data_IF_582477180406
#
_entry.id   IF_582477180406
#
_cell.length_a   1.000
_cell.length_b   1.000
_cell.length_c   1.000
_cell.angle_alpha   90.00
_cell.angle_beta   90.00
_cell.angle_gamma   90.00
#
_symmetry.space_group_name_H-M   'P 1'
#
loop_
_entity.id
_entity.type
_entity.pdbx_description
1 polymer ?
#
# COMPACT_ATOMS: atom_id res chain seq x y z
N UNK A 1 -7.28 -11.01 23.24
CA UNK A 1 -7.61 -10.72 22.17
C UNK A 1 -6.34 -9.62 21.24
N UNK A 2 -6.54 -10.17 20.00
CA UNK A 2 -5.30 -9.51 19.16
C UNK A 2 -6.27 -8.69 18.15
N UNK A 3 -4.77 -7.49 18.22
CA UNK A 3 -5.37 -5.88 17.54
C UNK A 3 -4.53 -5.86 16.82
N UNK A 4 -5.17 -5.18 15.04
CA UNK A 4 -4.37 -5.34 13.85
C UNK A 4 -4.72 -4.07 13.32
N UNK A 5 -4.20 -2.94 13.58
CA UNK A 5 -3.95 -1.42 13.07
C UNK A 5 -3.47 -1.68 11.28
N UNK A 6 -4.58 -1.71 10.29
CA UNK A 6 -3.60 -1.78 9.15
C UNK A 6 -3.76 0.16 8.54
N UNK A 7 -2.65 0.52 8.00
CA UNK A 7 -2.03 1.92 7.67
C UNK A 7 -1.80 1.97 5.86
N UNK A 8 -2.31 2.08 5.20
CA UNK A 8 -2.09 2.96 3.99
C UNK A 8 -2.14 4.63 3.52
N UNK A 9 -0.51 4.81 3.39
CA UNK A 9 -0.66 6.54 3.15
C UNK A 9 0.53 6.55 2.21
N UNK A 10 0.49 7.91 1.89
CA UNK A 10 1.84 8.54 0.85
C UNK A 10 2.11 8.02 -0.42
N UNK A 11 0.74 7.53 -1.11
CA UNK A 11 0.50 7.45 -2.31
C UNK A 11 -0.71 7.95 -2.62
N UNK A 12 -1.82 7.60 -2.80
CA UNK A 12 -3.27 7.51 -3.14
C UNK A 12 -3.62 7.04 -2.07
N UNK A 13 -5.30 7.83 -1.52
CA UNK A 13 -6.69 6.65 -1.16
C UNK A 13 -5.76 6.26 0.37
N UNK A 14 -5.10 7.17 1.01
CA UNK A 14 -4.92 7.10 2.46
C UNK A 14 -6.52 6.70 3.37
N UNK A 15 -6.17 5.51 4.14
CA UNK A 15 -6.80 4.89 4.65
C UNK A 15 -6.19 4.02 6.25
N UNK A 16 -7.23 3.80 6.77
CA UNK A 16 -7.12 3.22 7.75
C UNK A 16 -8.55 2.31 8.48
N UNK A 17 -7.37 0.74 8.60
CA UNK A 17 -8.66 -0.17 9.13
C UNK A 17 -7.82 -0.89 10.11
N UNK A 18 -8.91 -1.64 11.03
CA UNK A 18 -8.77 -2.33 12.27
C UNK A 18 -9.60 -3.45 12.63
N UNK A 19 -8.66 -4.49 12.92
CA UNK A 19 -9.34 -6.05 12.92
C UNK A 19 -8.85 -6.72 14.38
N UNK A 20 -10.06 -7.16 14.76
CA UNK A 20 -10.12 -7.80 16.11
C UNK A 20 -10.65 -9.17 15.92
N UNK A 21 -9.54 -10.05 16.64
CA UNK A 21 -9.06 -11.37 16.42
C UNK A 21 -10.13 -11.75 15.26
N UNK A 22 -9.49 -11.46 14.39
CA UNK A 22 -10.07 -11.47 12.95
C UNK A 22 -11.11 -11.46 11.98
N UNK A 23 -11.66 -10.48 12.88
CA UNK A 23 -12.97 -9.50 12.33
C UNK A 23 -12.38 -7.71 12.51
N UNK A 24 -12.98 -7.57 11.12
CA UNK A 24 -12.73 -5.97 10.53
C UNK A 24 -14.21 -5.34 11.51
N UNK A 25 -13.45 -4.70 12.48
CA UNK A 25 -14.50 -3.76 13.16
C UNK A 25 -14.60 -2.21 12.07
N UNK A 26 -13.42 -1.92 11.88
CA UNK A 26 -14.00 -0.62 11.18
C UNK A 26 -12.87 -0.18 10.12
N UNK A 27 -12.91 0.15 9.03
CA UNK A 27 -12.06 0.74 7.67
C UNK A 27 -12.85 2.05 7.32
N UNK A 28 -11.77 2.91 6.94
CA UNK A 28 -11.98 4.21 6.36
C UNK A 28 -10.49 4.87 5.87
N UNK A 29 -11.34 5.74 4.59
CA UNK A 29 -10.53 6.48 3.63
C UNK A 29 -10.50 7.66 4.46
N UNK A 30 -9.32 8.20 4.38
CA UNK A 30 -8.89 9.81 5.00
C UNK A 30 -9.68 10.78 4.20
N UNK A 31 -9.74 10.78 3.32
CA UNK A 31 -10.96 11.60 2.00
C UNK A 31 -12.14 11.82 2.66
N UNK A 32 -12.67 10.96 3.33
CA UNK A 32 -14.30 10.76 3.92
C UNK A 32 -14.04 12.71 5.33
N UNK A 33 -13.02 12.42 5.77
CA UNK A 33 -12.79 13.32 6.71
C UNK A 33 -12.32 14.66 6.35
N UNK A 34 -11.05 14.29 5.31
CA UNK A 34 -10.00 15.84 5.11
C UNK A 34 -11.29 16.60 3.72
N UNK A 35 -12.23 15.75 3.25
CA UNK A 35 -12.65 16.05 2.46
C UNK A 35 -11.94 16.26 0.62
N UNK A 36 -10.79 16.14 0.89
CA UNK A 36 -9.35 16.04 -0.06
C UNK A 36 -9.89 14.38 -1.35
N UNK A 37 -10.16 14.63 -1.97
CA UNK A 37 -10.15 13.31 -2.96
C UNK A 37 -8.73 13.10 -3.12
N UNK A 38 -8.79 11.67 -3.12
CA UNK A 38 -7.55 10.89 -3.26
C UNK A 38 -6.59 11.66 -2.45
N UNK A 39 -6.73 12.12 -1.13
CA UNK A 39 -5.41 12.36 0.34
C UNK A 39 -4.44 11.30 0.14
N UNK A 40 -2.95 11.71 -0.14
CA UNK A 40 -2.02 11.04 0.26
C UNK A 40 -1.34 11.48 1.22
N UNK A 41 -2.13 11.74 2.17
CA UNK A 41 -1.34 12.44 3.84
C UNK A 41 -1.40 11.21 4.48
N UNK A 42 -0.99 11.11 6.06
CA UNK A 42 -0.95 10.32 6.40
C UNK A 42 -2.27 10.23 7.44
N UNK A 43 -3.22 9.05 7.47
CA UNK A 43 -4.39 8.88 7.71
C UNK A 43 -4.85 9.43 8.94
N UNK A 44 -4.44 10.21 9.46
CA UNK A 44 -4.82 10.90 11.28
C UNK A 44 -6.67 10.66 11.67
N UNK A 45 -7.30 11.44 11.19
CA UNK A 45 -9.06 11.05 10.90
C UNK A 45 -9.01 9.60 11.00
N UNK A 46 -8.91 9.08 9.80
CA UNK A 46 -9.19 7.26 9.93
C UNK A 46 -8.90 6.76 11.09
N UNK A 47 -7.48 6.94 11.41
CA UNK A 47 -7.06 6.00 12.36
C UNK A 47 -8.05 6.44 13.64
N UNK A 48 -7.87 7.60 14.01
CA UNK A 48 -8.70 8.25 15.23
C UNK A 48 -10.21 7.15 15.06
N UNK A 49 -10.88 7.15 13.89
CA UNK A 49 -12.53 6.68 13.77
C UNK A 49 -12.09 5.66 14.12
N UNK A 50 -11.13 4.63 13.21
CA UNK A 50 -11.13 3.25 13.61
C UNK A 50 -10.79 2.77 14.86
N UNK A 51 -9.92 3.42 15.86
CA UNK A 51 -9.58 3.48 17.56
C UNK A 51 -11.26 3.29 18.00
N UNK A 52 -11.57 4.56 17.71
CA UNK A 52 -12.93 5.17 18.15
C UNK A 52 -14.20 3.98 18.19
N UNK A 53 -14.21 3.34 16.97
CA UNK A 53 -15.12 2.36 16.51
C UNK A 53 -14.54 0.97 17.63
N UNK A 54 -13.12 0.66 17.52
CA UNK A 54 -13.02 -0.38 18.60
C UNK A 54 -12.92 -0.10 19.83
N UNK A 55 -12.87 1.07 20.34
CA UNK A 55 -12.62 1.19 21.61
C UNK A 55 -11.38 0.91 22.29
N UNK A 56 -10.33 1.37 21.51
CA UNK A 56 -8.84 0.70 21.90
C UNK A 56 -8.13 2.32 21.43
N UNK A 57 -7.18 2.14 22.44
CA UNK A 57 -5.88 3.53 22.32
C UNK A 57 -5.10 3.17 21.75
N UNK A 58 -4.05 3.78 20.85
CA UNK A 58 -3.27 3.28 19.61
C UNK A 58 -2.01 2.44 20.69
N UNK A 59 -2.07 2.49 22.15
CA UNK A 59 -0.92 1.86 22.85
C UNK A 59 -1.68 0.18 23.09
N UNK A 60 -2.77 0.08 22.80
CA UNK A 60 -3.56 -1.10 22.95
C UNK A 60 -3.77 -2.06 21.88
N UNK A 61 -3.43 -1.68 20.68
CA UNK A 61 -2.95 -2.31 19.53
C UNK A 61 -1.67 -3.26 19.80
N UNK A 62 -1.72 -4.32 19.30
CA UNK A 62 -0.94 -5.54 19.38
C UNK A 62 0.06 -4.68 18.21
N UNK A 63 -0.38 -4.78 16.95
CA UNK A 63 0.34 -4.40 15.67
C UNK A 63 -0.48 -3.35 14.92
N UNK A 64 0.67 -2.49 13.93
CA UNK A 64 0.27 -1.51 13.00
C UNK A 64 1.12 -2.13 12.30
N UNK A 65 0.19 -2.11 10.87
CA UNK A 65 0.88 -2.61 9.78
C UNK A 65 0.74 -2.00 8.71
N UNK A 66 1.94 -1.18 8.21
CA UNK A 66 1.85 -0.88 7.07
C UNK A 66 1.75 -1.24 5.78
N UNK A 67 1.37 -0.87 4.53
CA UNK A 67 0.88 -1.95 3.34
C UNK A 67 1.92 -2.22 2.36
N UNK A 68 3.16 -1.59 2.54
CA UNK A 68 4.32 -1.57 1.75
C UNK A 68 5.68 -1.95 2.81
N UNK A 69 6.51 -2.33 1.58
CA UNK A 69 8.22 -2.84 2.41
C UNK A 69 9.05 -1.64 1.43
N UNK A 70 9.23 -0.43 2.66
CA UNK A 70 9.50 0.57 1.51
C UNK A 70 11.22 0.28 1.25
N UNK A 71 12.08 -0.67 1.71
CA UNK A 71 13.20 -1.21 1.23
C UNK A 71 13.20 -1.96 -0.25
N UNK A 72 12.63 -2.66 -0.17
CA UNK A 72 12.10 -3.76 -1.26
C UNK A 72 12.39 -2.64 -2.76
N UNK A 73 11.03 -1.51 -2.54
CA UNK A 73 10.95 -0.48 -3.51
C UNK A 73 12.28 0.16 -3.83
N UNK A 74 13.03 0.67 -2.73
CA UNK A 74 14.45 1.43 -3.08
C UNK A 74 15.54 0.49 -3.79
N UNK A 75 15.25 -0.73 -3.28
CA UNK A 75 16.23 -1.41 -4.23
C UNK A 75 15.81 -1.73 -5.28
N UNK A 76 14.79 -2.18 -5.61
CA UNK A 76 14.12 -1.98 -7.81
C UNK A 76 14.62 -0.65 -7.99
N UNK A 77 14.55 0.62 -7.40
CA UNK A 77 14.74 1.64 -8.32
C UNK A 77 16.61 1.81 -8.39
N UNK A 78 17.39 1.33 -7.36
CA UNK A 78 18.90 1.48 -8.04
C UNK A 78 19.31 0.42 -8.60
N UNK A 79 18.94 -0.69 -8.92
CA UNK A 79 18.89 -1.89 -9.31
C UNK A 79 17.88 -1.36 -10.87
N UNK A 80 16.93 -1.18 -11.44
CA UNK A 80 16.86 -0.75 -12.44
C UNK A 80 17.58 0.47 -12.55
N UNK A 81 18.08 1.59 -12.37
CA UNK A 81 19.08 2.73 -12.64
C UNK A 81 20.46 1.81 -12.75
N UNK A 82 20.54 1.06 -12.34
CA UNK A 82 22.34 0.05 -12.47
C UNK A 82 22.03 -0.40 -14.10
N UNK A 83 21.03 -1.17 -13.99
CA UNK A 83 21.02 -1.71 -15.21
C UNK A 83 20.61 -0.81 -16.52
N UNK A 84 20.00 0.60 -16.65
CA UNK A 84 20.28 1.00 -17.59
C UNK A 84 21.13 2.46 -17.64
N UNK A 85 22.31 2.45 -16.86
CA UNK A 85 23.29 3.24 -16.66
C UNK A 85 23.95 3.28 -17.90
N UNK A 86 24.18 4.71 -18.03
CA UNK A 86 23.97 5.97 -18.08
C UNK A 86 22.62 6.42 -18.24
N UNK A 87 21.94 6.15 -19.30
CA UNK A 87 20.58 6.49 -19.12
C UNK A 87 20.12 6.79 -18.01
N UNK A 88 19.07 7.72 -17.78
CA UNK A 88 18.50 8.39 -16.69
C UNK A 88 19.21 8.94 -15.77
N UNK A 89 20.52 9.35 -15.99
CA UNK A 89 21.26 10.02 -14.63
C UNK A 89 20.93 10.87 -14.35
N UNK A 90 20.11 11.66 -15.05
CA UNK A 90 19.43 13.00 -14.27
C UNK A 90 17.92 12.94 -13.74
N UNK A 91 16.91 11.87 -13.70
CA UNK A 91 16.04 11.89 -13.28
C UNK A 91 16.57 10.88 -12.14
N UNK A 92 16.97 9.72 -12.07
CA UNK A 92 18.04 9.55 -10.85
C UNK A 92 18.35 10.16 -9.83
N UNK A 93 19.19 11.22 -10.44
CA UNK A 93 20.04 12.25 -9.77
C UNK A 93 19.02 13.03 -8.76
N UNK A 94 17.98 13.26 -9.33
CA UNK A 94 17.07 14.11 -8.96
C UNK A 94 16.17 13.75 -8.00
N UNK A 95 15.80 12.16 -7.93
CA UNK A 95 14.70 11.64 -7.20
C UNK A 95 15.44 10.65 -6.18
N UNK A 96 16.89 10.68 -6.17
CA UNK A 96 17.51 9.77 -4.85
C UNK A 96 17.55 10.47 -3.97
N UNK A 97 17.66 11.82 -3.41
CA UNK A 97 17.92 12.24 -2.71
C UNK A 97 16.03 12.01 -1.46
N UNK A 98 15.51 12.42 -2.46
CA UNK A 98 13.95 12.87 -2.24
C UNK A 98 13.67 11.06 -1.28
N UNK A 99 14.33 9.98 -1.85
CA UNK A 99 13.70 8.77 -2.24
C UNK A 99 14.74 8.06 -0.99
N UNK A 100 15.81 8.41 -0.46
CA UNK A 100 16.51 8.31 0.58
C UNK A 100 15.87 9.13 1.42
N UNK A 101 16.07 10.18 1.95
CA UNK A 101 14.78 10.81 2.69
C UNK A 101 13.76 10.17 3.24
N UNK A 102 12.70 9.83 2.28
CA UNK A 102 11.15 9.63 2.38
C UNK A 102 11.38 7.94 2.57
N UNK A 103 12.13 6.92 1.98
CA UNK A 103 12.20 5.79 2.04
C UNK A 103 12.97 4.97 3.18
N UNK A 104 14.38 5.23 3.27
CA UNK A 104 14.72 5.02 4.27
C UNK A 104 14.81 5.09 5.63
N UNK A 105 13.99 6.29 6.01
CA UNK A 105 13.44 6.74 7.25
C UNK A 105 11.69 6.54 7.42
N UNK A 106 11.12 6.05 6.39
CA UNK A 106 9.84 6.01 6.24
C UNK A 106 9.10 5.31 7.87
N UNK A 107 9.88 4.31 8.47
CA UNK A 107 9.32 3.71 9.47
C UNK A 107 9.43 4.86 10.97
N UNK A 108 10.42 5.26 10.72
CA UNK A 108 10.79 6.39 12.17
C UNK A 108 9.85 7.41 11.50
N UNK A 109 9.65 7.92 10.56
CA UNK A 109 8.84 9.14 9.66
C UNK A 109 6.92 8.11 10.15
N UNK A 110 6.65 7.17 9.81
CA UNK A 110 5.31 6.66 10.57
C UNK A 110 5.35 6.92 12.46
N UNK A 111 6.59 6.61 12.53
CA UNK A 111 6.29 6.19 14.18
C UNK A 111 6.12 7.52 14.68
N UNK A 112 6.80 8.73 14.44
CA UNK A 112 6.81 10.12 14.38
C UNK A 112 4.80 10.52 14.67
N UNK A 113 4.47 10.05 13.67
CA UNK A 113 3.23 10.32 12.47
C UNK A 113 2.08 9.47 14.30
N UNK A 114 2.32 8.76 14.55
CA UNK A 114 1.25 8.23 15.78
C UNK A 114 1.94 8.68 17.19
N UNK A 115 3.04 8.96 17.45
CA UNK A 115 3.14 9.67 18.81
C UNK A 115 2.75 11.11 18.34
N UNK A 116 2.48 11.59 17.13
CA UNK A 116 1.88 12.87 17.46
C UNK A 116 0.38 12.67 17.68
N UNK A 117 0.36 11.55 17.24
CA UNK A 117 -1.49 11.43 17.84
C UNK A 117 -1.75 10.95 19.14
N UNK A 118 -1.31 10.01 19.24
CA UNK A 118 -0.87 9.72 21.04
C UNK A 118 0.36 9.77 21.41
N UNK A 119 0.57 10.74 22.22
CA UNK A 119 1.91 10.84 22.64
C UNK A 119 2.22 9.79 23.83
N UNK A 120 1.44 8.88 24.09
CA UNK A 120 2.05 8.14 24.99
C UNK A 120 2.21 6.71 24.67
N UNK A 121 2.27 6.53 22.65
CA UNK A 121 2.46 5.74 22.16
C UNK A 121 4.28 5.80 21.63
N UNK A 122 4.88 4.55 22.80
CA UNK A 122 6.11 4.48 22.70
C UNK A 122 6.82 3.40 22.18
N UNK A 123 6.19 2.44 22.05
CA UNK A 123 6.85 1.01 21.06
C UNK A 123 6.74 0.83 19.21
N UNK A 124 7.88 1.45 18.79
CA UNK A 124 8.40 1.37 17.16
C UNK A 124 8.58 -0.38 16.93
N UNK A 125 8.31 -1.28 17.65
CA UNK A 125 8.11 -2.55 17.74
C UNK A 125 6.94 -3.42 16.61
N UNK A 126 6.03 -2.80 17.77
CA UNK A 126 4.41 -3.06 17.13
C UNK A 126 4.59 -2.39 15.46
N UNK A 127 5.02 -1.51 15.05
CA UNK A 127 5.57 -0.87 13.63
C UNK A 127 6.02 -2.06 12.59
N UNK A 128 4.84 -2.94 11.82
CA UNK A 128 5.57 -3.89 11.18
C UNK A 128 4.79 -3.59 9.62
N UNK A 129 5.82 -3.93 8.81
CA UNK A 129 5.51 -3.95 6.85
C UNK A 129 4.89 -4.77 6.48
N UNK A 130 3.92 -5.01 5.46
CA UNK A 130 3.65 -6.04 4.61
C UNK A 130 4.64 -5.99 3.25
N UNK A 131 4.44 -7.00 2.45
CA UNK A 131 4.53 -6.95 1.21
C UNK A 131 3.32 -6.10 0.11
N UNK A 132 3.44 -5.60 -0.78
CA UNK A 132 2.60 -4.67 -1.30
C UNK A 132 1.59 -5.63 -1.87
N UNK A 133 1.96 -6.57 -2.69
CA UNK A 133 1.16 -7.74 -3.55
C UNK A 133 0.62 -8.47 -2.33
N UNK A 134 1.04 -8.96 -1.10
CA UNK A 134 0.46 -9.31 0.25
C UNK A 134 -0.71 -8.81 0.43
N UNK A 135 -0.32 -7.51 0.68
CA UNK A 135 -1.70 -6.45 1.14
C UNK A 135 -2.83 -6.72 0.27
N UNK A 136 -2.53 -6.35 -2.03
CA UNK A 136 -3.67 -6.59 -2.20
C UNK A 136 -4.51 -8.07 -2.12
N UNK A 137 -3.56 -9.40 -1.63
CA UNK A 137 -4.18 -10.55 -2.08
C UNK A 137 -5.03 -10.62 -0.61
N UNK A 138 -4.36 -9.92 0.33
CA UNK A 138 -4.80 -10.40 1.88
C UNK A 138 -6.58 -9.54 1.62
N UNK A 139 -6.46 -8.40 1.12
CA UNK A 139 -7.70 -7.52 1.28
C UNK A 139 -8.35 -8.03 0.26
N UNK A 140 -8.48 -8.68 -0.78
CA UNK A 140 -9.37 -9.67 -1.57
C UNK A 140 -10.15 -10.88 -1.06
N UNK A 141 -8.67 -11.69 -0.56
CA UNK A 141 -9.38 -12.92 -0.19
C UNK A 141 -10.31 -13.14 1.34
N UNK A 142 -9.26 -12.35 2.44
CA UNK A 142 -9.97 -12.55 3.80
C UNK A 142 -11.38 -12.37 3.57
N UNK A 143 -11.92 -11.37 3.00
CA UNK A 143 -12.91 -10.94 3.16
C UNK A 143 -14.18 -11.29 2.56
N UNK A 144 -13.82 -11.99 1.68
CA UNK A 144 -14.45 -12.93 0.66
C UNK A 144 -15.12 -14.00 1.44
N UNK A 145 -16.09 -14.74 0.79
CA UNK A 145 -17.00 -16.00 1.51
C UNK A 145 -16.07 -17.23 0.83
N UNK A 146 -15.11 -17.38 0.35
CA UNK A 146 -14.18 -18.17 0.01
C UNK A 146 -13.42 -18.93 0.62
N UNK A 147 -13.01 -20.33 1.26
CA UNK A 147 -12.73 -21.21 1.79
C UNK A 147 -11.10 -21.33 1.61
N UNK A 148 -11.10 -21.36 -0.36
CA UNK A 148 -10.22 -21.57 -0.70
C UNK A 148 -10.32 -20.90 -1.67
N UNK A 149 -9.59 -20.12 -2.65
CA UNK A 149 -9.75 -19.55 -3.75
C UNK A 149 -8.25 -19.19 -4.65
N UNK A 150 -8.24 -19.15 -5.99
CA UNK A 150 -7.04 -18.56 -6.70
C UNK A 150 -7.21 -17.07 -6.54
N UNK A 151 -6.10 -16.54 -6.08
CA UNK A 151 -5.92 -14.95 -6.05
C UNK A 151 -5.13 -14.03 -7.27
N UNK A 152 -5.64 -13.23 -7.88
CA UNK A 152 -5.38 -12.67 -9.08
C UNK A 152 -5.23 -11.46 -8.49
N UNK A 153 -3.40 -10.47 -8.49
CA UNK A 153 -3.17 -8.77 -8.83
C UNK A 153 -2.49 -8.52 -9.24
N UNK A 154 -3.09 -7.37 -9.83
CA UNK A 154 -2.78 -6.49 -11.45
C UNK A 154 -2.51 -5.32 -10.64
N UNK A 155 -1.34 -4.59 -11.08
CA UNK A 155 -0.73 -3.83 -10.06
C UNK A 155 -0.11 -2.89 -11.31
N UNK A 156 0.20 -1.15 -10.58
CA UNK A 156 1.12 -0.75 -12.04
C UNK A 156 2.71 -1.24 -12.15
N UNK A 157 2.96 -1.10 -10.76
CA UNK A 157 4.60 -1.33 -9.58
C UNK A 157 4.27 -1.54 -7.89
N UNK A 158 4.51 -2.82 -7.70
CA UNK A 158 4.43 -2.22 -6.45
C UNK A 158 5.70 -2.54 -5.65
N UNK A 159 6.37 -3.12 -5.20
CA UNK A 159 8.13 -3.68 -4.77
C UNK A 159 8.35 -4.13 -5.88
N UNK A 160 8.95 -5.09 -6.41
CA UNK A 160 8.95 -5.87 -7.77
C UNK A 160 8.27 -6.22 -8.24
N UNK A 161 7.25 -7.02 -7.93
CA UNK A 161 5.87 -7.96 -8.38
C UNK A 161 4.91 -6.30 -9.24
N UNK A 162 4.77 -6.83 -10.47
CA UNK A 162 3.39 -6.05 -10.75
C UNK A 162 1.99 -6.82 -11.08
N UNK A 163 2.17 -8.29 -11.06
CA UNK A 163 1.25 -9.25 -11.31
C UNK A 163 1.59 -10.71 -10.63
N UNK A 164 0.50 -10.66 -9.49
CA UNK A 164 0.83 -12.17 -8.92
C UNK A 164 -0.23 -13.01 -9.00
N UNK A 165 -0.24 -14.41 -9.02
CA UNK A 165 -1.24 -15.20 -8.54
C UNK A 165 -1.02 -15.65 -7.37
N UNK A 166 -2.01 -16.00 -6.73
CA UNK A 166 -1.54 -16.98 -5.02
C UNK A 166 -2.66 -17.50 -5.06
N UNK A 167 -2.64 -18.71 -4.06
CA UNK A 167 -3.83 -19.65 -3.45
C UNK A 167 -4.02 -18.90 -2.08
N UNK A 168 -5.17 -19.06 -1.61
CA UNK A 168 -5.83 -18.54 -0.36
C UNK A 168 -6.71 -20.35 -0.19
N UNK A 169 -6.17 -20.47 1.40
CA UNK A 169 -6.33 -21.52 1.98
C UNK A 169 -6.59 -21.23 3.41
N UNK A 170 -8.17 -21.04 3.71
CA UNK A 170 -8.45 -20.82 4.93
C UNK A 170 -7.72 -19.41 5.79
N UNK A 171 -6.20 -19.54 6.35
CA UNK A 171 -5.54 -18.42 7.13
C UNK A 171 -4.45 -17.83 6.46
N UNK A 172 -3.92 -18.78 5.47
CA UNK A 172 -2.57 -18.64 4.66
C UNK A 172 -2.83 -18.21 3.08
N UNK A 173 -1.97 -17.61 2.82
CA UNK A 173 -1.79 -17.13 1.10
C UNK A 173 -0.71 -17.70 0.98
N UNK A 174 -0.31 -18.31 -0.19
CA UNK A 174 0.30 -18.73 -0.73
C UNK A 174 0.65 -18.13 -2.40
N UNK A 175 1.65 -17.07 -2.63
CA UNK A 175 2.41 -16.56 -3.66
C UNK A 175 2.70 -17.91 -4.51
N UNK A 176 2.58 -17.58 -5.78
CA UNK A 176 2.88 -19.56 -6.47
C UNK A 176 3.41 -18.82 -8.10
N UNK A 177 2.68 -17.36 -8.28
CA UNK A 177 3.77 -16.93 -9.74
C UNK A 177 3.62 -15.49 -9.37
N UNK A 178 4.88 -14.77 -10.56
CA UNK A 178 4.98 -13.40 -10.16
C UNK A 178 5.71 -13.15 -11.26
N UNK A 179 5.04 -11.77 -11.99
CA UNK A 179 5.64 -10.96 -13.23
C UNK A 179 6.17 -10.18 -12.40
N UNK A 180 7.68 -9.75 -12.80
CA UNK A 180 8.29 -7.98 -11.89
C UNK A 180 8.51 -7.09 -12.87
N UNK A 181 8.98 -6.23 -12.48
CA UNK A 181 9.08 -4.93 -12.70
C UNK A 181 10.38 -5.12 -13.91
N UNK A 182 10.21 -4.81 -15.35
CA UNK A 182 9.61 -3.93 -16.02
C UNK A 182 8.56 -4.42 -16.83
N UNK A 183 7.92 -5.73 -16.72
CA UNK A 183 6.96 -6.39 -17.27
C UNK A 183 5.63 -6.34 -15.92
N UNK A 184 4.74 -5.41 -17.37
CA UNK A 184 3.81 -4.80 -16.12
C UNK A 184 2.48 -4.64 -17.33
N UNK A 185 0.95 -5.51 -16.60
CA UNK A 185 0.01 -5.26 -17.50
C UNK A 185 -0.82 -4.11 -17.14
N UNK A 186 -0.42 -3.66 -15.73
CA UNK A 186 -0.90 -2.36 -15.20
C UNK A 186 -0.38 -1.35 -15.90
N UNK A 187 0.70 -1.16 -16.19
CA UNK A 187 1.44 0.04 -16.51
C UNK A 187 1.17 0.02 -18.51
N UNK A 188 1.08 -1.20 -18.99
CA UNK A 188 0.22 -1.02 -20.45
C UNK A 188 -0.56 -0.90 -20.54
N UNK A 189 -1.98 -0.74 -19.23
CA UNK A 189 -2.79 -0.01 -19.10
C UNK A 189 -2.86 1.36 -19.00
N UNK A 190 -2.20 1.97 -18.73
CA UNK A 190 -2.06 2.92 -18.16
C UNK A 190 -0.69 4.07 -19.44
N UNK A 191 -0.53 3.16 -20.17
CA UNK A 191 0.52 3.57 -21.13
C UNK A 191 -0.70 4.16 -22.51
N UNK A 192 -1.50 2.99 -22.45
CA UNK A 192 -2.87 3.15 -23.49
C UNK A 192 -3.43 4.31 -22.85
N UNK A 193 -4.20 4.17 -21.77
CA UNK A 193 -5.07 5.70 -21.00
C UNK A 193 -3.89 6.87 -21.59
N UNK A 194 -2.47 7.05 -21.28
CA UNK A 194 -1.87 8.29 -21.63
C UNK A 194 -1.84 7.86 -23.16
N UNK A 195 -1.91 7.35 -23.98
CA UNK A 195 -2.25 7.26 -25.67
C UNK A 195 -3.30 8.19 -25.97
N UNK A 196 -4.49 7.39 -25.58
CA UNK A 196 -5.63 7.70 -25.72
C UNK A 196 -5.92 9.42 -25.33
N UNK A 197 -5.16 9.92 -24.51
CA UNK A 197 -5.07 11.50 -24.06
C UNK A 197 -6.00 11.82 -22.94
N UNK A 198 -6.05 10.18 -22.17
CA UNK A 198 -6.37 10.36 -20.80
C UNK A 198 -5.24 10.65 -19.35
N UNK A 199 -5.72 10.84 -18.49
CA UNK A 199 -4.76 11.66 -16.80
C UNK A 199 -4.90 10.03 -16.72
N UNK A 200 -3.39 10.01 -16.53
CA UNK A 200 -3.36 8.03 -16.10
C UNK A 200 -3.09 8.59 -14.59
N UNK A 201 -3.71 7.23 -13.72
CA UNK A 201 -4.07 6.90 -12.41
C UNK A 201 -5.14 7.63 -12.23
N UNK A 202 -5.88 7.82 -13.10
CA UNK A 202 -7.53 8.66 -12.90
C UNK A 202 -8.62 8.44 -13.81
N UNK A 203 -7.70 7.81 -15.34
CA UNK A 203 -8.37 7.78 -16.63
C UNK A 203 -8.42 6.25 -17.19
N UNK A 204 -8.25 5.48 -16.49
CA UNK A 204 -8.18 4.23 -16.77
C UNK A 204 -9.76 3.37 -16.97
N UNK A 205 -10.47 3.95 -16.32
CA UNK A 205 -12.09 3.99 -16.65
C UNK A 205 -12.63 4.72 -17.89
N UNK A 206 -12.08 5.84 -18.23
CA UNK A 206 -12.80 6.43 -19.46
C UNK A 206 -12.08 5.32 -20.47
N UNK A 207 -10.84 4.72 -20.79
CA UNK A 207 -10.22 3.61 -21.62
C UNK A 207 -11.29 2.80 -21.83
N UNK A 208 -11.58 1.94 -20.53
CA UNK A 208 -12.58 0.85 -20.61
C UNK A 208 -13.63 1.44 -20.91
N UNK A 209 -14.42 2.96 -20.86
CA UNK A 209 -15.32 2.92 -21.56
C UNK A 209 -15.25 3.51 -22.99
N UNK A 210 -14.18 3.28 -23.39
CA UNK A 210 -13.95 3.81 -25.01
C UNK A 210 -14.17 2.41 -25.76
N UNK A 211 -13.40 1.50 -25.25
CA UNK A 211 -13.07 0.16 -25.85
C UNK A 211 -14.25 -0.75 -26.56
N UNK A 212 -15.49 -0.63 -26.11
CA UNK A 212 -16.74 -1.02 -26.96
C UNK A 212 -17.11 -0.41 -27.92
#
# INVERSE_FOLDING_TARGET
MKSILGISAFYHDSAAAIILDGQIIAAAQEERFSRKKHDPGFPSKAINYVLEESQLTLNQVDYIVFFEKPFLKFERLLETYLAMAPFGFKQFSLSMPIWLKEKLFQKKFIFEKLVELDESFNDIKKLKFSEHHLSHASSAFYPSPFNEAVILTLDGVGEWATTTVAIGKGNNIEMVKEIHFPHSIGLLYSAFTYYTGFKVNSGEYKVMGLAP
#
